data_IF_510703755264
#
_entry.id   IF_510703755264
#
_cell.length_a   1.000
_cell.length_b   1.000
_cell.length_c   1.000
_cell.angle_alpha   90.00
_cell.angle_beta   90.00
_cell.angle_gamma   90.00
#
_symmetry.space_group_name_H-M   'P 1'
#
loop_
_entity.id
_entity.type
_entity.pdbx_description
1 polymer ?
#
# COMPACT_ATOMS: atom_id res chain seq x y z
N UNK A 1 -22.37 -9.18 5.69
CA UNK A 1 -21.88 -8.83 3.93
C UNK A 1 -22.43 -8.38 3.40
N UNK A 2 -22.57 -6.64 2.45
CA UNK A 2 -23.27 -5.88 1.74
C UNK A 2 -22.54 -5.52 0.66
N UNK A 3 -23.00 -6.68 -0.74
CA UNK A 3 -21.73 -6.14 -1.54
C UNK A 3 -22.35 -5.19 -2.49
N UNK A 4 -22.15 -4.48 -2.99
CA UNK A 4 -23.05 -3.56 -3.46
C UNK A 4 -21.75 -3.23 -4.91
N UNK A 5 -22.66 -3.36 -5.88
CA UNK A 5 -22.07 -3.19 -7.55
C UNK A 5 -22.69 -2.46 -8.55
N UNK A 6 -23.42 -1.14 -7.67
CA UNK A 6 -24.18 -0.13 -8.14
C UNK A 6 -23.12 0.67 -9.02
N UNK A 7 -23.35 1.00 -10.36
CA UNK A 7 -22.62 1.32 -10.92
C UNK A 7 -23.09 2.99 -10.72
N UNK A 8 -22.24 3.93 -11.20
CA UNK A 8 -21.40 5.48 -10.43
C UNK A 8 -20.89 5.95 -9.23
N UNK A 9 -20.43 4.77 -8.70
CA UNK A 9 -19.43 4.93 -7.37
C UNK A 9 -18.27 5.57 -7.74
N UNK A 10 -17.87 6.45 -7.25
CA UNK A 10 -16.28 7.09 -7.31
C UNK A 10 -15.38 6.21 -6.69
N UNK A 11 -14.47 5.78 -7.20
CA UNK A 11 -13.85 4.23 -7.09
C UNK A 11 -12.23 5.43 -6.73
N UNK A 12 -11.46 5.30 -6.17
CA UNK A 12 -9.94 5.34 -5.42
C UNK A 12 -9.27 4.15 -5.95
N UNK A 13 -8.11 4.18 -6.83
CA UNK A 13 -7.42 3.35 -6.67
C UNK A 13 -6.16 4.13 -5.55
N UNK A 14 -6.15 2.61 -4.01
CA UNK A 14 -4.58 2.46 -3.45
C UNK A 14 -3.95 1.30 -3.36
N UNK A 15 -2.70 1.41 -3.04
CA UNK A 15 -1.81 0.43 -2.66
C UNK A 15 -2.79 -0.39 -1.29
N UNK A 16 -2.33 -1.78 -1.56
CA UNK A 16 -2.85 -2.62 -0.58
C UNK A 16 -1.19 -2.72 0.50
N UNK A 17 -2.17 -3.10 1.61
CA UNK A 17 -1.14 -3.53 2.77
C UNK A 17 -1.25 -4.88 3.25
N UNK A 18 -0.27 -5.72 3.30
CA UNK A 18 -0.34 -6.93 3.71
C UNK A 18 -0.78 -7.14 5.07
N UNK A 19 -2.23 -7.67 5.33
CA UNK A 19 -2.66 -8.12 6.67
C UNK A 19 -2.16 -8.82 7.50
N UNK A 20 -1.76 -9.97 6.80
CA UNK A 20 -0.65 -11.17 7.41
C UNK A 20 -0.02 -12.15 7.01
N UNK A 21 1.20 -12.36 7.90
CA UNK A 21 2.60 -13.28 6.73
C UNK A 21 2.47 -13.79 6.07
N UNK A 22 2.74 -13.43 5.37
CA UNK A 22 2.89 -14.26 3.58
C UNK A 22 4.19 -15.02 3.57
N UNK A 23 3.85 -15.76 3.91
CA UNK A 23 5.26 -17.32 3.94
C UNK A 23 5.69 -17.66 2.21
N UNK A 24 5.11 -17.65 1.25
CA UNK A 24 4.94 -17.79 0.11
C UNK A 24 5.88 -16.38 -0.64
N UNK A 25 4.91 -15.24 -0.74
CA UNK A 25 5.29 -14.07 -1.27
C UNK A 25 6.90 -13.52 -0.32
N UNK A 26 7.23 -14.04 0.80
CA UNK A 26 8.03 -12.95 2.05
C UNK A 26 7.57 -12.02 2.08
N UNK A 27 6.32 -11.30 2.00
CA UNK A 27 5.68 -10.23 2.37
C UNK A 27 5.04 -10.17 3.96
N UNK A 28 5.94 -9.50 4.88
CA UNK A 28 5.92 -9.29 6.54
C UNK A 28 4.45 -8.90 6.57
N UNK A 29 4.09 -9.23 7.71
CA UNK A 29 2.53 -7.90 7.79
C UNK A 29 3.20 -6.66 8.36
N UNK A 30 2.30 -5.90 7.71
CA UNK A 30 2.29 -4.66 7.78
C UNK A 30 3.41 -4.02 6.67
N UNK A 31 3.68 -4.73 5.57
CA UNK A 31 4.39 -3.98 4.76
C UNK A 31 3.19 -4.10 3.59
N UNK A 32 3.87 -3.11 2.79
CA UNK A 32 2.96 -3.15 0.92
C UNK A 32 3.37 -3.81 0.58
N UNK A 33 1.98 -4.13 -0.62
CA UNK A 33 2.25 -5.66 -1.24
C UNK A 33 3.13 -5.58 -2.70
N UNK A 34 2.88 -3.81 -2.90
CA UNK A 34 4.15 -3.71 -4.12
C UNK A 34 5.12 -3.81 -3.74
N UNK A 35 6.16 -4.88 -4.51
CA UNK A 35 7.22 -4.91 -4.47
C UNK A 35 8.16 -4.31 -5.61
N UNK A 36 9.53 -4.37 -5.51
CA UNK A 36 10.51 -3.79 -6.17
C UNK A 36 10.94 -4.24 -7.46
N UNK A 37 10.41 -5.62 -7.35
CA UNK A 37 10.60 -6.60 -8.81
C UNK A 37 9.38 -6.43 -9.11
N UNK A 38 8.04 -6.15 -9.07
CA UNK A 38 6.99 -5.50 -9.64
C UNK A 38 7.32 -3.78 -10.30
N UNK A 39 7.81 -3.11 -9.79
CA UNK A 39 8.57 -1.92 -10.00
C UNK A 39 8.88 -1.78 -11.26
N UNK A 40 10.47 -2.85 -11.05
CA UNK A 40 11.06 -3.57 -12.20
C UNK A 40 10.70 -4.00 -13.28
N UNK A 41 10.16 -4.46 -13.51
CA UNK A 41 9.29 -5.21 -14.35
C UNK A 41 8.35 -4.23 -15.02
N UNK A 42 7.38 -3.37 -14.36
CA UNK A 42 6.54 -2.73 -14.65
C UNK A 42 7.73 -1.25 -15.76
N UNK A 43 9.18 -0.85 -15.02
CA UNK A 43 9.89 0.09 -15.87
C UNK A 43 10.22 -0.77 -17.27
N UNK A 44 11.06 -2.04 -16.98
CA UNK A 44 11.44 -2.58 -18.46
C UNK A 44 10.43 -2.62 -19.27
N UNK A 45 8.55 -3.19 -18.93
CA UNK A 45 7.93 -2.88 -20.23
C UNK A 45 7.40 -1.85 -20.22
N UNK A 46 7.38 -0.36 -20.12
CA UNK A 46 7.34 1.12 -20.40
C UNK A 46 8.68 1.34 -21.46
N UNK A 47 10.34 0.36 -20.98
CA UNK A 47 11.18 1.24 -22.19
C UNK A 47 11.10 0.18 -22.98
N UNK A 48 10.71 -1.24 -22.92
CA UNK A 48 11.25 -2.40 -23.87
C UNK A 48 9.54 -2.93 -23.95
N UNK A 49 8.84 -2.07 -24.34
CA UNK A 49 7.26 -2.68 -24.60
C UNK A 49 7.59 -4.19 -25.38
N UNK A 50 6.42 -5.55 -24.92
CA UNK A 50 6.73 -6.33 -25.20
C UNK A 50 5.42 -6.32 -26.78
N UNK A 51 6.58 -6.87 -28.34
CA UNK A 51 5.66 -6.81 -29.49
C UNK A 51 4.00 -7.28 -28.94
N UNK A 52 3.73 -8.50 -28.13
CA UNK A 52 2.54 -9.27 -28.12
C UNK A 52 1.64 -8.04 -26.59
N UNK A 53 0.98 -7.30 -27.25
CA UNK A 53 0.23 -6.56 -25.63
C UNK A 53 -0.14 -7.29 -24.23
N UNK A 54 -0.68 -8.62 -25.05
CA UNK A 54 -1.21 -9.75 -23.75
C UNK A 54 0.08 -10.27 -22.61
N UNK A 55 1.39 -10.01 -22.94
CA UNK A 55 2.91 -10.32 -22.24
C UNK A 55 2.85 -8.79 -21.29
N UNK A 56 1.55 -7.80 -21.33
CA UNK A 56 2.29 -6.59 -20.20
C UNK A 56 1.40 -7.19 -19.08
N UNK A 57 2.09 -6.59 -17.93
CA UNK A 57 1.65 -7.05 -16.50
C UNK A 57 0.76 -5.66 -16.79
N UNK A 58 1.09 -4.45 -17.16
CA UNK A 58 0.49 -3.16 -17.22
C UNK A 58 -0.66 -2.69 -15.52
N UNK A 59 -1.70 -1.61 -16.28
CA UNK A 59 -2.64 -1.96 -14.69
C UNK A 59 -3.05 -2.88 -14.26
N UNK A 60 -3.72 -4.00 -15.15
CA UNK A 60 -4.38 -4.84 -14.81
C UNK A 60 -3.52 -6.17 -14.14
N UNK A 61 -2.74 -6.00 -14.31
CA UNK A 61 -1.72 -6.69 -13.78
C UNK A 61 -1.10 -6.34 -11.91
N UNK A 62 -1.59 -4.87 -12.04
CA UNK A 62 -1.10 -4.66 -10.78
C UNK A 62 -2.40 -5.31 -9.80
N UNK A 63 -3.82 -5.21 -10.09
CA UNK A 63 -5.04 -5.42 -9.88
C UNK A 63 -4.98 -6.63 -9.38
N UNK A 64 -4.91 -7.97 -10.54
CA UNK A 64 -4.84 -8.96 -10.09
C UNK A 64 -3.68 -9.71 -9.23
N UNK A 65 -2.40 -9.04 -9.73
CA UNK A 65 -1.43 -9.51 -8.50
C UNK A 65 -2.19 -9.02 -6.86
N UNK A 66 -3.55 -8.11 -6.43
CA UNK A 66 -3.12 -7.72 -5.07
C UNK A 66 -2.59 -6.39 -4.59
N UNK A 67 -2.12 -6.26 -5.78
CA UNK A 67 -1.09 -4.70 -5.29
C UNK A 67 -1.87 -3.58 -5.13
N UNK A 68 -3.25 -3.39 -5.81
CA UNK A 68 -4.13 -2.37 -6.24
C UNK A 68 -5.67 -2.67 -6.09
N UNK A 69 -5.97 -1.84 -5.03
CA UNK A 69 -7.39 -2.23 -4.46
C UNK A 69 -8.36 -0.90 -4.60
N UNK A 70 -9.48 -1.26 -5.58
CA UNK A 70 -10.39 0.03 -5.57
C UNK A 70 -11.23 0.48 -4.37
N UNK A 71 -11.02 1.81 -3.64
CA UNK A 71 -11.63 2.38 -2.29
C UNK A 71 -12.51 3.24 -3.14
N UNK A 72 -14.31 2.72 -2.45
CA UNK A 72 -15.07 3.40 -2.59
C UNK A 72 -15.02 4.94 -1.38
N UNK A 73 -15.70 5.79 -1.62
CA UNK A 73 -15.84 6.58 -0.75
C UNK A 73 -16.54 6.39 0.75
N UNK A 74 -17.42 5.60 0.71
CA UNK A 74 -18.16 4.52 2.01
C UNK A 74 -17.33 3.63 2.76
N UNK A 75 -16.37 3.13 1.96
CA UNK A 75 -14.86 2.54 2.85
C UNK A 75 -14.24 3.45 2.87
N UNK A 76 -13.85 4.20 2.17
CA UNK A 76 -12.44 5.47 2.80
C UNK A 76 -13.01 5.95 3.78
N UNK A 77 -14.16 5.70 4.67
CA UNK A 77 -14.37 6.31 5.51
C UNK A 77 -13.88 5.76 7.15
N UNK A 78 -13.68 4.47 6.81
CA UNK A 78 -13.09 3.03 7.89
C UNK A 78 -12.30 2.58 7.38
N UNK A 79 -11.40 3.04 6.13
CA UNK A 79 -10.21 2.41 5.95
C UNK A 79 -9.30 3.13 6.43
N UNK A 80 -7.80 2.88 7.43
CA UNK A 80 -7.01 3.63 7.45
C UNK A 80 -5.70 3.63 6.57
N UNK A 81 -5.65 4.47 6.18
CA UNK A 81 -4.61 4.53 4.68
C UNK A 81 -3.54 5.61 5.54
N UNK A 82 -2.13 4.73 5.84
CA UNK A 82 -0.91 5.30 5.79
C UNK A 82 -0.90 6.01 4.29
N UNK A 83 -0.15 7.36 4.80
CA UNK A 83 0.31 8.72 4.13
C UNK A 83 1.30 8.26 3.36
N UNK A 84 2.52 8.06 3.85
CA UNK A 84 3.50 7.84 2.93
C UNK A 84 4.36 5.59 3.60
N UNK A 85 5.36 5.40 2.60
CA UNK A 85 5.48 3.65 3.17
C UNK A 85 6.32 3.67 4.28
N UNK A 86 7.03 5.11 4.82
CA UNK A 86 7.89 4.76 5.83
C UNK A 86 7.20 4.92 7.43
N UNK A 87 5.75 5.18 7.30
CA UNK A 87 4.86 5.32 8.02
C UNK A 87 4.22 3.70 8.47
N UNK A 88 4.88 2.76 7.40
CA UNK A 88 4.10 0.98 7.77
C UNK A 88 5.37 0.72 8.57
N UNK A 89 6.68 1.24 8.16
CA UNK A 89 8.10 0.99 8.71
C UNK A 89 7.83 1.14 10.59
N UNK A 90 7.57 2.74 10.44
CA UNK A 90 7.27 2.99 11.72
C UNK A 90 6.54 2.25 12.42
N UNK A 91 5.13 1.99 11.63
CA UNK A 91 4.65 1.17 12.51
C UNK A 91 5.02 -0.77 13.01
N UNK A 92 5.41 -1.02 12.37
CA UNK A 92 6.41 -2.32 12.36
C UNK A 92 7.37 -1.94 13.37
N UNK A 93 8.39 -1.08 13.40
CA UNK A 93 9.19 -0.81 14.59
C UNK A 93 8.32 -1.04 15.95
N UNK A 94 7.22 0.12 15.70
CA UNK A 94 6.76 0.68 17.33
C UNK A 94 5.88 -1.05 17.44
N UNK A 95 4.86 -1.81 16.69
CA UNK A 95 4.51 -2.88 17.19
C UNK A 95 5.93 -4.03 17.56
N UNK A 96 7.04 -3.84 17.04
CA UNK A 96 8.29 -5.03 18.01
C UNK A 96 8.88 -3.79 18.98
N UNK A 97 8.75 -2.78 19.84
CA UNK A 97 8.74 -2.64 20.79
C UNK A 97 9.84 -1.56 20.65
N UNK A 98 10.17 -0.86 19.26
CA UNK A 98 11.37 0.05 19.16
C UNK A 98 10.81 1.02 19.50
N UNK A 99 11.91 2.10 20.66
CA UNK A 99 11.68 3.47 20.18
C UNK A 99 12.10 4.49 19.27
N UNK A 100 11.19 4.90 17.95
CA UNK A 100 11.54 5.70 16.89
C UNK A 100 11.83 6.89 17.52
N UNK A 101 13.11 7.50 17.02
CA UNK A 101 12.82 8.88 17.31
C UNK A 101 12.71 9.46 16.00
N UNK A 102 11.21 9.84 15.76
CA UNK A 102 10.82 10.48 14.41
C UNK A 102 11.60 11.79 14.58
N UNK A 103 11.91 12.62 15.42
CA UNK A 103 12.71 14.08 15.06
C UNK A 103 14.12 14.03 14.49
N UNK A 104 14.93 13.31 14.13
CA UNK A 104 16.14 13.06 13.97
C UNK A 104 16.63 12.68 12.38
N UNK A 105 15.59 13.54 11.61
CA UNK A 105 15.84 13.63 10.07
C UNK A 105 15.75 15.37 9.82
N UNK A 106 17.03 15.80 10.14
CA UNK A 106 17.78 16.91 9.49
C UNK A 106 17.48 17.33 8.39
N UNK A 107 16.36 17.22 8.15
CA UNK A 107 15.94 17.98 6.70
C UNK A 107 14.96 19.32 6.77
N UNK A 108 15.61 20.58 6.73
CA UNK A 108 14.54 21.96 7.52
C UNK A 108 13.83 22.27 6.02
N UNK A 109 13.57 21.46 5.17
CA UNK A 109 12.63 21.74 4.29
C UNK A 109 11.48 20.79 4.21
N UNK A 110 11.56 19.57 5.30
CA UNK A 110 10.28 18.66 5.10
C UNK A 110 9.28 18.77 5.43
N UNK A 111 8.54 18.25 4.84
CA UNK A 111 6.75 18.18 5.55
C UNK A 111 6.94 17.89 6.84
N UNK A 112 6.48 18.62 7.93
CA UNK A 112 5.58 18.05 9.49
C UNK A 112 5.20 17.02 9.41
N UNK A 113 5.55 16.05 9.89
CA UNK A 113 4.86 15.04 9.69
C UNK A 113 4.10 15.10 11.32
N UNK A 114 3.06 14.21 11.51
CA UNK A 114 2.13 14.31 12.21
C UNK A 114 2.68 12.99 13.72
N UNK A 115 2.61 13.28 14.28
CA UNK A 115 2.97 12.30 15.57
C UNK A 115 1.94 11.14 15.61
N UNK A 116 2.14 9.74 14.78
CA UNK A 116 1.14 8.62 14.97
C UNK A 116 0.90 8.50 15.96
N UNK A 117 -0.45 7.63 16.14
CA UNK A 117 -0.98 7.74 18.26
C UNK A 117 -0.37 5.69 18.17
N UNK A 118 -0.19 6.05 19.27
CA UNK A 118 0.58 4.63 19.96
C UNK A 118 -0.78 3.68 19.86
N UNK A 119 -1.93 3.83 20.15
CA UNK A 119 -3.12 3.27 19.70
C UNK A 119 -3.29 2.40 18.58
N UNK A 120 -2.81 3.02 17.68
CA UNK A 120 -3.36 2.67 16.31
C UNK A 120 -3.18 0.63 16.22
N UNK A 121 -4.26 -0.19 15.83
CA UNK A 121 -3.41 -1.59 15.85
C UNK A 121 -3.42 -1.80 14.76
N UNK A 122 -3.47 -1.54 13.18
CA UNK A 122 -3.08 -1.89 12.07
C UNK A 122 -3.76 -0.80 10.96
N UNK A 123 -2.99 -0.82 10.07
CA UNK A 123 -3.15 0.03 8.94
C UNK A 123 -3.94 -0.93 8.10
N UNK A 124 -5.22 -0.76 8.24
CA UNK A 124 -6.22 -1.70 7.25
C UNK A 124 -6.99 -0.85 6.36
N UNK A 125 -6.56 -1.73 4.52
CA UNK A 125 -7.57 -0.87 3.82
C UNK A 125 -8.96 -2.28 3.67
N UNK A 126 -10.18 -1.62 3.40
CA UNK A 126 -11.65 -2.46 3.55
C UNK A 126 -11.15 -4.01 3.14
N UNK A 127 -11.67 -4.76 4.09
CA UNK A 127 -11.80 -6.47 3.86
C UNK A 127 -13.26 -6.78 2.92
#
# INVERSE_FOLDING_TARGET
FKVFSDAGRVMRPVFTVQQEDDHESGIAKGALVLTKDLVNKLAKEQAEPPEDPSMKIGWEGLIRAGTIEYLDAEEEETAMICMTPEDLDLYRMQKAGYVVDVEKKDDPNRRLKTKTNPTNDMYTQGG
#
